data_IF_299665038263
#
_entry.id   IF_299665038263
#
_cell.length_a   1.000
_cell.length_b   1.000
_cell.length_c   1.000
_cell.angle_alpha   90.00
_cell.angle_beta   90.00
_cell.angle_gamma   90.00
#
_symmetry.space_group_name_H-M   'P 1'
#
loop_
_entity.id
_entity.type
_entity.pdbx_description
1 polymer ?
#
# COMPACT_ATOMS: atom_id res chain seq x y z
N UNK A 1 -8.91 9.11 4.21
CA UNK A 1 -10.37 8.46 3.81
C UNK A 1 -10.57 8.04 2.40
N UNK A 2 -11.02 7.26 2.02
CA UNK A 2 -11.72 6.77 0.92
C UNK A 2 -13.03 7.26 1.21
N UNK A 3 -13.25 8.45 -0.36
CA UNK A 3 -14.85 8.84 -0.26
C UNK A 3 -15.76 7.60 -0.52
N UNK A 4 -15.22 6.72 -1.44
CA UNK A 4 -16.27 5.40 -1.64
C UNK A 4 -16.12 4.46 -0.73
N UNK A 5 -17.12 3.65 -0.34
CA UNK A 5 -17.18 2.22 0.55
C UNK A 5 -16.48 1.33 -0.51
N UNK A 6 -15.25 0.68 0.32
CA UNK A 6 -14.73 -0.13 -0.37
C UNK A 6 -14.24 -1.07 1.01
N UNK A 7 -14.01 -2.62 0.35
CA UNK A 7 -13.11 -3.28 1.82
C UNK A 7 -12.01 -3.16 2.19
N UNK A 8 -12.30 -3.46 3.52
CA UNK A 8 -10.51 -3.34 3.98
C UNK A 8 -10.16 -4.80 4.90
N UNK A 9 -8.70 -5.11 3.73
CA UNK A 9 -8.84 -6.82 4.90
C UNK A 9 -7.69 -6.50 5.72
N UNK A 10 -7.34 -7.50 6.47
CA UNK A 10 -6.49 -7.53 6.98
C UNK A 10 -5.36 -8.10 6.93
N UNK A 11 -4.49 -8.07 7.13
CA UNK A 11 -3.16 -9.00 6.53
C UNK A 11 -2.45 -9.40 8.01
N UNK A 12 -2.68 -10.57 7.63
CA UNK A 12 -2.06 -11.50 8.93
C UNK A 12 -0.62 -12.16 8.58
N UNK A 13 0.11 -12.96 9.35
CA UNK A 13 1.56 -14.04 9.55
C UNK A 13 2.58 -12.85 9.57
N UNK A 14 2.56 -11.58 9.92
CA UNK A 14 3.45 -10.23 10.37
C UNK A 14 3.12 -9.69 12.14
N UNK A 15 3.79 -9.07 12.42
CA UNK A 15 3.61 -8.76 13.87
C UNK A 15 3.18 -7.58 13.99
N UNK A 16 2.14 -6.78 15.18
CA UNK A 16 1.79 -5.29 14.66
C UNK A 16 2.89 -4.35 14.82
N UNK A 17 4.07 -4.72 15.19
CA UNK A 17 5.37 -3.83 14.83
C UNK A 17 5.87 -3.70 13.24
N UNK A 18 5.97 -5.02 12.88
CA UNK A 18 6.08 -4.95 11.28
C UNK A 18 4.64 -4.22 10.71
N UNK A 19 3.80 -4.41 11.02
CA UNK A 19 2.11 -3.81 10.33
C UNK A 19 2.53 -2.68 10.22
N UNK A 20 2.64 -1.77 11.62
CA UNK A 20 2.82 -0.51 11.83
C UNK A 20 3.92 -0.04 10.81
N UNK A 21 5.28 -0.23 10.88
CA UNK A 21 6.30 0.05 10.08
C UNK A 21 6.19 -0.06 8.57
N UNK A 22 5.49 -0.47 8.40
CA UNK A 22 5.00 -1.00 6.81
C UNK A 22 4.28 0.25 6.43
N UNK A 23 3.14 0.41 7.59
CA UNK A 23 1.89 1.43 7.18
C UNK A 23 2.51 3.05 7.13
N UNK A 24 3.87 3.19 8.65
CA UNK A 24 4.12 4.32 8.47
C UNK A 24 4.93 4.31 6.97
N UNK A 25 5.43 3.73 6.59
CA UNK A 25 6.85 3.71 5.50
C UNK A 25 5.74 4.07 4.39
N UNK A 26 4.33 3.05 4.20
CA UNK A 26 3.22 3.53 2.77
C UNK A 26 2.54 4.88 3.09
N UNK A 27 2.52 5.30 4.29
CA UNK A 27 2.06 6.60 4.44
C UNK A 27 2.85 7.67 4.11
N UNK A 28 4.49 7.71 4.25
CA UNK A 28 5.31 8.50 3.64
C UNK A 28 5.27 8.67 2.41
N UNK A 29 5.47 7.55 1.26
CA UNK A 29 5.04 7.46 0.41
C UNK A 29 4.06 8.20 -0.31
N UNK A 30 2.86 8.04 0.07
CA UNK A 30 1.42 8.64 -0.21
C UNK A 30 1.84 10.06 0.26
N UNK A 31 2.84 10.68 0.96
CA UNK A 31 2.69 11.99 1.25
C UNK A 31 3.69 12.69 0.28
N UNK A 32 4.79 12.14 0.19
CA UNK A 32 5.81 12.61 -0.83
C UNK A 32 4.27 12.39 -2.15
N UNK A 33 4.27 11.50 -3.01
CA UNK A 33 3.00 11.18 -3.45
C UNK A 33 2.47 12.37 -3.80
N UNK A 34 1.40 12.64 -2.71
CA UNK A 34 0.50 13.77 -2.60
C UNK A 34 1.10 15.35 -2.85
N UNK A 35 2.25 15.54 -2.47
CA UNK A 35 3.32 16.65 -2.30
C UNK A 35 3.89 17.12 -4.19
N UNK A 36 4.34 16.24 -4.33
CA UNK A 36 5.28 16.19 -5.52
C UNK A 36 4.30 16.10 -6.94
N UNK A 37 3.25 14.83 -6.96
CA UNK A 37 2.23 15.11 -8.28
C UNK A 37 0.54 15.47 -7.82
N UNK A 38 0.52 16.59 -7.94
CA UNK A 38 -0.85 16.50 -6.94
C UNK A 38 -1.56 16.57 -8.48
N UNK A 39 -3.03 16.30 -8.04
CA UNK A 39 -4.06 15.17 -8.81
C UNK A 39 -3.67 13.99 -9.70
N UNK A 40 -2.83 13.23 -9.77
CA UNK A 40 -2.20 12.17 -9.98
C UNK A 40 -2.66 10.73 -9.46
N UNK A 41 -3.14 10.07 -10.42
CA UNK A 41 -3.72 8.63 -10.04
C UNK A 41 -2.07 7.93 -9.69
N UNK A 42 -1.72 7.10 -7.90
CA UNK A 42 -1.12 6.08 -7.97
C UNK A 42 -1.68 4.80 -7.35
N UNK A 43 -0.79 3.77 -6.63
CA UNK A 43 -1.26 2.39 -6.87
C UNK A 43 0.03 1.82 -5.96
N UNK A 44 -0.24 1.07 -5.12
CA UNK A 44 0.71 0.02 -4.45
C UNK A 44 2.28 -0.28 -5.72
N UNK A 45 1.73 -0.26 -7.11
CA UNK A 45 3.28 -0.84 -7.95
C UNK A 45 3.59 0.53 -8.04
N UNK A 46 3.39 1.83 -7.81
CA UNK A 46 4.25 2.91 -8.23
C UNK A 46 5.25 3.11 -7.04
N UNK A 47 4.82 2.79 -6.06
CA UNK A 47 6.02 2.49 -5.13
C UNK A 47 6.63 1.64 -4.56
N UNK A 48 6.11 0.80 -5.05
CA UNK A 48 6.88 -0.96 -4.63
C UNK A 48 7.17 -1.83 -5.57
N UNK A 49 6.75 -1.57 -6.86
CA UNK A 49 7.07 -2.50 -8.18
C UNK A 49 8.00 -1.88 -9.42
N UNK A 50 7.77 -2.28 -10.65
CA UNK A 50 8.51 -1.80 -11.79
C UNK A 50 9.82 -1.97 -11.52
N UNK A 51 10.43 -0.83 -11.79
CA UNK A 51 12.18 -0.70 -11.55
C UNK A 51 12.63 -0.71 -10.30
N UNK A 52 11.63 -0.32 -9.20
CA UNK A 52 12.06 -0.09 -7.92
C UNK A 52 11.29 -1.37 -6.96
N UNK A 53 11.75 -2.10 -7.20
CA UNK A 53 11.36 -3.57 -6.50
C UNK A 53 12.57 -3.77 -5.33
N UNK A 54 13.41 -3.07 -4.61
CA UNK A 54 14.18 -3.78 -4.09
C UNK A 54 13.60 -3.39 -2.62
N UNK A 55 12.88 -4.54 -2.14
CA UNK A 55 12.37 -4.41 -0.59
C UNK A 55 13.14 -4.71 0.05
N UNK A 56 14.09 -5.09 0.13
CA UNK A 56 15.29 -5.26 0.99
C UNK A 56 15.88 -4.02 1.76
N UNK A 57 16.45 -4.11 2.84
CA UNK A 57 16.28 -2.98 4.05
C UNK A 57 15.23 -1.99 4.20
N UNK A 58 13.99 -2.23 3.65
CA UNK A 58 12.46 -1.35 3.85
C UNK A 58 12.01 -2.19 5.01
N UNK A 59 10.98 -1.57 5.43
CA UNK A 59 10.42 -2.39 6.01
C UNK A 59 9.04 -3.29 5.21
N UNK A 60 9.04 -3.28 3.81
CA UNK A 60 8.35 -4.51 3.10
C UNK A 60 9.06 -5.51 2.99
N UNK A 61 10.21 -5.74 3.15
CA UNK A 61 10.66 -6.88 3.16
C UNK A 61 9.70 -8.11 4.09
N UNK A 62 9.46 -7.92 5.21
CA UNK A 62 8.54 -8.80 6.43
C UNK A 62 7.48 -9.54 5.73
N UNK A 63 6.77 -8.84 4.42
CA UNK A 63 5.56 -9.48 3.96
C UNK A 63 6.21 -10.21 2.97
N UNK A 64 7.70 -10.21 2.36
CA UNK A 64 8.08 -11.42 1.22
C UNK A 64 8.50 -12.69 2.19
N UNK A 65 9.13 -12.24 3.50
CA UNK A 65 9.57 -13.06 4.39
C UNK A 65 8.27 -13.88 4.95
N UNK A 66 7.43 -13.43 5.32
CA UNK A 66 5.70 -14.14 5.22
C UNK A 66 5.88 -15.40 4.44
N UNK A 67 6.04 -14.76 3.26
CA UNK A 67 5.90 -15.83 1.98
C UNK A 67 6.65 -17.04 2.22
N UNK A 68 8.27 -16.98 2.54
CA UNK A 68 8.73 -17.67 2.15
C UNK A 68 8.62 -18.57 3.55
N UNK A 69 8.30 -18.16 4.52
CA UNK A 69 7.99 -19.51 5.94
C UNK A 69 6.30 -19.93 5.93
N UNK A 70 5.71 -19.42 4.87
CA UNK A 70 4.72 -20.32 4.30
C UNK A 70 5.04 -21.42 2.92
N UNK A 71 6.49 -21.23 2.69
CA UNK A 71 6.65 -22.78 1.87
C UNK A 71 6.73 -22.23 0.89
N UNK A 72 6.05 -21.06 0.03
CA UNK A 72 5.32 -20.43 -1.16
C UNK A 72 6.46 -20.88 -2.34
N UNK A 73 6.41 -21.40 -3.50
CA UNK A 73 7.62 -20.86 -4.72
C UNK A 73 7.93 -19.51 -4.79
N UNK A 74 8.66 -19.24 -5.49
CA UNK A 74 9.32 -17.97 -5.84
C UNK A 74 8.64 -16.59 -6.58
N UNK A 75 7.61 -16.80 -7.38
CA UNK A 75 6.79 -16.29 -8.24
C UNK A 75 4.97 -16.16 -7.25
N UNK A 76 5.30 -17.01 -6.62
CA UNK A 76 4.01 -16.96 -5.49
C UNK A 76 4.39 -15.24 -4.70
N UNK A 77 5.61 -15.97 -4.11
CA UNK A 77 5.98 -15.12 -2.77
C UNK A 77 5.85 -13.97 -3.05
N UNK A 78 6.44 -13.09 -4.78
CA UNK A 78 6.58 -11.64 -4.78
C UNK A 78 5.07 -11.30 -5.35
N UNK A 79 4.45 -12.43 -5.77
CA UNK A 79 3.11 -12.22 -6.16
C UNK A 79 2.03 -11.51 -4.65
N UNK A 80 2.21 -12.52 -3.96
CA UNK A 80 1.19 -12.56 -2.46
C UNK A 80 1.93 -11.72 -1.69
N UNK A 81 3.16 -11.47 -1.28
CA UNK A 81 3.81 -10.41 -0.75
C UNK A 81 3.00 -8.64 -1.58
N UNK A 82 3.24 -8.72 -2.87
CA UNK A 82 2.26 -7.50 -3.15
C UNK A 82 0.88 -7.05 -2.91
N UNK A 83 0.38 -8.18 -2.87
CA UNK A 83 -0.90 -8.25 -2.86
C UNK A 83 -1.10 -7.61 -1.18
N UNK A 84 -0.28 -8.27 -0.29
CA UNK A 84 -0.59 -7.65 1.11
C UNK A 84 -0.35 -5.98 1.39
N UNK A 85 0.96 -6.10 0.41
CA UNK A 85 1.28 -4.37 0.13
C UNK A 85 0.31 -3.78 0.03
N UNK A 86 -0.41 -4.25 -1.19
CA UNK A 86 -1.72 -3.58 -1.67
C UNK A 86 -2.76 -3.37 -0.86
N UNK A 87 -3.38 -4.15 -0.10
CA UNK A 87 -3.84 -4.21 1.09
C UNK A 87 -3.55 -3.26 2.66
N UNK A 88 -2.65 -3.49 2.87
CA UNK A 88 -1.80 -2.59 3.64
C UNK A 88 -1.90 -0.69 2.97
N UNK A 89 -1.68 -0.70 2.07
CA UNK A 89 -1.64 0.83 1.26
C UNK A 89 -3.50 1.39 0.84
N UNK A 90 -4.17 0.29 0.63
CA UNK A 90 -5.50 0.56 0.97
C UNK A 90 -5.79 1.07 2.68
N UNK A 91 -5.26 0.07 3.42
CA UNK A 91 -5.87 0.42 4.58
C UNK A 91 -5.06 2.13 5.55
N UNK A 92 -3.76 2.28 4.90
CA UNK A 92 -2.87 3.69 5.10
C UNK A 92 -4.47 4.96 4.10
N UNK A 93 -4.22 4.69 3.07
CA UNK A 93 -5.29 5.14 2.40
C UNK A 93 -6.28 5.46 3.02
N UNK A 94 -7.18 4.73 3.81
CA UNK A 94 -8.37 4.69 4.27
C UNK A 94 -8.43 5.52 5.38
N UNK A 95 -7.62 5.55 6.29
CA UNK A 95 -7.11 5.93 7.95
C UNK A 95 -6.48 7.12 7.30
N UNK A 96 -6.41 7.97 6.32
CA UNK A 96 -5.38 8.94 6.31
C UNK A 96 -6.80 10.34 6.57
N UNK A 97 -6.11 11.32 6.64
CA UNK A 97 -7.32 12.67 6.65
C UNK A 97 -7.63 13.24 5.74
N UNK A 98 -6.37 13.12 4.50
CA UNK A 98 -7.12 13.67 2.71
C UNK A 98 -7.89 12.78 2.78
N UNK A 99 -8.74 13.25 1.58
CA UNK A 99 -9.82 12.14 0.72
C UNK A 99 -9.65 11.80 -0.58
N UNK A 100 -9.54 10.88 -0.80
CA UNK A 100 -9.11 10.00 -2.31
C UNK A 100 -10.59 9.32 -2.39
N UNK A 101 -10.35 9.96 -3.67
CA UNK A 101 -10.98 8.90 -5.05
C UNK A 101 -10.09 7.38 -4.96
N UNK A 102 -10.90 6.31 -6.03
CA UNK A 102 -10.76 5.25 -6.29
C UNK A 102 -11.28 4.78 -7.49
N UNK A 103 -10.18 4.36 -8.36
CA UNK A 103 -10.81 3.29 -9.27
C UNK A 103 -10.04 1.93 -9.15
N UNK A 104 -10.56 0.74 -10.16
CA UNK A 104 -9.37 -0.39 -10.51
C UNK A 104 -9.70 0.23 -12.13
N UNK A 105 -8.09 -0.39 -12.10
CA UNK A 105 -8.14 -0.56 -13.76
C UNK A 105 -7.51 -1.70 -13.62
N UNK A 106 -8.01 -2.40 -14.80
CA UNK A 106 -7.25 -4.12 -14.94
C UNK A 106 -7.13 -5.09 -13.39
N UNK A 107 -6.37 -5.43 -12.84
CA UNK A 107 -6.23 -5.72 -11.51
C UNK A 107 -5.66 -4.65 -10.47
N UNK A 108 -5.94 -3.95 -10.67
CA UNK A 108 -4.94 -2.51 -9.89
C UNK A 108 -5.96 -1.80 -9.00
N UNK A 109 -5.98 -1.13 -7.82
CA UNK A 109 -6.61 -0.88 -7.33
C UNK A 109 -5.53 0.61 -7.56
N UNK A 110 -6.14 1.64 -8.21
CA UNK A 110 -5.38 3.30 -8.11
C UNK A 110 -6.62 3.97 -7.12
N UNK A 111 -5.69 5.21 -6.72
CA UNK A 111 -5.91 6.22 -5.89
C UNK A 111 -5.34 7.42 -6.32
N UNK A 112 -6.23 8.60 -5.75
CA UNK A 112 -5.75 10.29 -5.95
C UNK A 112 -6.38 11.46 -4.90
N UNK A 113 -5.58 11.99 -4.87
CA UNK A 113 -6.21 12.86 -3.38
C UNK A 113 -6.61 14.21 -4.25
N UNK A 114 -8.04 14.39 -3.79
CA UNK A 114 -8.73 15.03 -4.39
C UNK A 114 -8.57 16.30 -3.94
N UNK A 115 -7.72 16.75 -3.24
CA UNK A 115 -7.94 18.31 -2.76
C UNK A 115 -8.23 18.48 -1.04
N UNK A 116 -9.33 17.69 -0.56
CA UNK A 116 -9.96 18.46 0.50
C UNK A 116 -9.23 17.21 1.75
N UNK A 117 -9.26 17.61 2.82
CA UNK A 117 -8.76 16.94 4.32
C UNK A 117 -10.18 16.99 5.12
N UNK A 118 -10.12 16.17 6.02
CA UNK A 118 -10.69 16.52 7.21
C UNK A 118 -10.37 17.33 7.74
N UNK A 119 -11.59 18.00 8.29
CA UNK A 119 -11.43 19.41 9.74
C UNK A 119 -10.70 18.90 11.59
N UNK A 120 -9.42 19.41 11.31
CA UNK A 120 -8.93 18.78 12.80
C UNK A 120 -10.17 19.20 13.74
#
# INVERSE_FOLDING_TARGET
MLIDKSEIREVHGISDDEKQRIMDFLHGAVYCWCNINKDAWFSARDFLGGDNFLWQGSPLYALYEKQIKLGKNNENRVKDAGKDSGWLLKKVVHTDKRKFETKKEDLIRKYRWNGEKDSD
#
